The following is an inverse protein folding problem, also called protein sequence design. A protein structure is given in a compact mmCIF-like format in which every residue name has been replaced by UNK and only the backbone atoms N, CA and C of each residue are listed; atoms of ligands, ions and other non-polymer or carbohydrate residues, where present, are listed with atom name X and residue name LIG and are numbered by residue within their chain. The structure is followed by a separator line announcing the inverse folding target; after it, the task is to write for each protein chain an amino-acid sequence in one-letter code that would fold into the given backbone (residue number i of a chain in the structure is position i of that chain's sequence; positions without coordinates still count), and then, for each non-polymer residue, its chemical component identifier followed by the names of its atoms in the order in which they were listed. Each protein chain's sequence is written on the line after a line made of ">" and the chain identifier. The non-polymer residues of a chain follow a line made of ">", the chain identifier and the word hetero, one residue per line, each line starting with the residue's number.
data_IF_986286069612
#
_entry.id   IF_986286069612
#
_cell.length_a   1.000
_cell.length_b   1.000
_cell.length_c   1.000
_cell.angle_alpha   90.00
_cell.angle_beta   90.00
_cell.angle_gamma   90.00
#
_symmetry.space_group_name_H-M   'P 1'
#
loop_
_entity.id
_entity.type
_entity.pdbx_description
1 polymer ?
#
# COMPACT_ATOMS: atom_id res chain seq x y z
N UNK A 1 21.52 -12.84 -12.78
CA UNK A 1 20.38 -13.38 -12.56
C UNK A 1 19.59 -12.83 -11.58
N UNK A 2 18.11 -12.17 -11.82
CA UNK A 2 17.47 -11.53 -11.08
C UNK A 2 16.86 -12.03 -10.28
N UNK A 3 16.49 -12.61 -9.54
CA UNK A 3 15.96 -13.36 -8.26
C UNK A 3 13.96 -12.98 -8.76
N UNK A 4 13.39 -13.88 -9.44
CA UNK A 4 11.74 -13.16 -9.63
C UNK A 4 11.60 -13.54 -8.00
N UNK A 5 10.95 -12.36 -7.55
CA UNK A 5 10.04 -12.50 -6.37
C UNK A 5 9.21 -13.13 -6.30
N UNK A 6 8.32 -14.13 -5.85
CA UNK A 6 7.49 -14.88 -5.54
C UNK A 6 6.75 -13.96 -5.14
N UNK A 7 5.52 -13.43 -5.84
CA UNK A 7 4.75 -12.53 -5.66
C UNK A 7 3.51 -13.26 -4.14
N UNK A 8 3.64 -12.17 -3.01
CA UNK A 8 2.55 -12.74 -2.22
C UNK A 8 1.41 -12.64 -2.33
N UNK A 9 0.56 -13.69 -1.96
CA UNK A 9 -1.02 -13.86 -1.81
C UNK A 9 -1.66 -13.58 -3.35
N UNK A 10 -1.04 -13.27 -4.22
CA UNK A 10 -1.23 -12.85 -5.94
C UNK A 10 -1.08 -11.94 -6.10
N UNK A 11 -0.53 -10.98 -5.41
CA UNK A 11 -0.34 -9.73 -5.63
C UNK A 11 1.21 -9.08 -6.51
N UNK A 12 0.77 -9.31 -7.86
CA UNK A 12 1.74 -8.73 -8.93
C UNK A 12 1.25 -7.02 -8.63
N UNK A 13 2.78 -6.67 -8.67
CA UNK A 13 2.41 -5.15 -8.68
C UNK A 13 2.42 -4.36 -9.64
N UNK A 14 3.19 -5.17 -10.92
CA UNK A 14 3.52 -4.54 -12.04
C UNK A 14 1.39 -4.70 -12.68
N UNK A 15 0.92 -5.52 -12.28
CA UNK A 15 -0.65 -5.36 -12.88
C UNK A 15 -1.24 -4.26 -11.72
N UNK A 16 -1.09 -4.67 -10.17
CA UNK A 16 -1.74 -3.31 -9.33
C UNK A 16 -1.63 -1.52 -9.82
N UNK A 17 -0.36 -1.55 -10.07
CA UNK A 17 0.13 -0.36 -10.38
C UNK A 17 -0.32 0.43 -11.76
N UNK A 18 -0.41 -0.71 -12.91
CA UNK A 18 -1.35 -0.10 -13.88
C UNK A 18 -2.88 0.45 -13.83
N UNK A 19 -3.59 -1.04 -12.77
CA UNK A 19 -4.63 -0.37 -12.99
C UNK A 19 -5.29 0.55 -11.84
N UNK A 20 -4.04 0.86 -11.32
CA UNK A 20 -4.85 2.27 -10.18
C UNK A 20 -4.13 3.58 -11.30
N UNK A 21 -3.14 3.37 -11.99
CA UNK A 21 -2.82 4.54 -13.00
C UNK A 21 -4.01 4.71 -13.78
N UNK A 22 -4.61 3.63 -14.18
CA UNK A 22 -5.49 3.77 -15.21
C UNK A 22 -6.82 4.50 -14.86
N UNK A 23 -6.79 3.43 -13.34
CA UNK A 23 -8.13 4.32 -12.39
C UNK A 23 -7.73 5.79 -11.53
N UNK A 24 -6.25 6.30 -12.15
CA UNK A 24 -6.54 7.83 -11.11
C UNK A 24 -6.75 8.12 -9.81
N UNK A 25 -6.86 6.26 -9.49
CA UNK A 25 -6.61 6.61 -7.93
C UNK A 25 -5.03 5.94 -7.15
N UNK A 26 -5.01 6.45 -5.99
CA UNK A 26 -3.84 6.00 -5.45
C UNK A 26 -4.14 4.48 -4.45
N UNK A 27 -3.01 3.59 -5.01
CA UNK A 27 -3.68 2.44 -4.34
C UNK A 27 -3.68 2.02 -2.98
N UNK A 28 -4.67 1.57 -2.68
CA UNK A 28 -5.17 1.07 -1.15
C UNK A 28 -4.97 -0.44 -0.69
N UNK A 29 -4.25 -0.82 0.12
CA UNK A 29 -3.84 -2.56 0.39
C UNK A 29 -4.92 -3.20 1.04
N UNK A 30 -5.68 -4.21 0.52
CA UNK A 30 -6.93 -4.72 1.07
C UNK A 30 -6.18 -5.52 2.45
N UNK A 31 -4.87 -5.83 2.50
CA UNK A 31 -4.69 -6.99 3.46
C UNK A 31 -3.75 -5.73 4.74
N UNK A 32 -3.49 -4.75 3.96
CA UNK A 32 -2.70 -4.23 5.38
C UNK A 32 -3.14 -3.16 5.19
N UNK A 33 -4.41 -2.58 5.24
CA UNK A 33 -5.76 -1.32 5.33
C UNK A 33 -4.85 0.06 6.07
N UNK A 34 -4.78 1.21 5.95
CA UNK A 34 -4.35 2.32 6.69
C UNK A 34 -5.44 2.61 7.61
N UNK A 35 -5.74 1.72 8.71
CA UNK A 35 -6.16 1.69 9.92
C UNK A 35 -5.58 1.67 10.81
N UNK A 36 -6.10 1.31 12.39
CA UNK A 36 -5.68 0.93 13.37
C UNK A 36 -5.13 -0.25 13.80
N UNK A 37 -5.67 -1.37 12.50
CA UNK A 37 -5.71 -2.70 13.30
C UNK A 37 -4.01 -3.22 12.02
N UNK A 38 -3.89 -2.04 11.59
CA UNK A 38 -2.32 -2.27 10.72
C UNK A 38 -1.39 -1.63 11.93
N UNK A 39 -1.57 -1.01 12.48
CA UNK A 39 -0.71 -0.96 13.44
C UNK A 39 -0.41 -1.14 15.10
N UNK A 40 -1.86 -2.18 15.21
CA UNK A 40 -2.18 -2.51 16.50
C UNK A 40 -2.36 -3.95 16.82
N UNK A 41 -1.72 -4.76 17.27
CA UNK A 41 -2.46 -6.16 17.43
C UNK A 41 -3.40 -5.77 18.86
N UNK A 42 -3.89 -5.26 19.56
CA UNK A 42 -4.95 -5.25 20.88
C UNK A 42 -5.92 -3.89 21.21
N UNK A 43 -4.63 -2.92 21.67
CA UNK A 43 -5.49 -1.61 21.72
C UNK A 43 -4.29 -0.52 20.97
N UNK A 44 -5.06 0.45 20.56
CA UNK A 44 -4.30 2.24 19.99
C UNK A 44 -3.85 2.72 21.50
N UNK A 45 -2.44 3.26 20.80
CA UNK A 45 -1.93 4.24 22.45
C UNK A 45 -3.00 5.06 22.08
N UNK A 46 -3.14 6.29 23.33
CA UNK A 46 -4.61 6.99 23.45
C UNK A 46 -3.92 8.25 22.19
N UNK A 47 -2.95 7.85 21.02
CA UNK A 47 -2.12 9.40 20.53
C UNK A 47 -3.26 9.01 18.86
N UNK A 48 -3.73 10.19 18.28
CA UNK A 48 -3.65 9.74 17.27
C UNK A 48 -2.54 9.51 16.02
N UNK A 49 -2.31 8.85 14.97
CA UNK A 49 -1.64 8.75 14.29
C UNK A 49 -2.15 9.04 13.04
N UNK A 50 -1.73 10.72 12.43
CA UNK A 50 -1.99 10.37 11.01
C UNK A 50 -0.94 9.97 9.94
N UNK A 51 -1.48 9.44 9.02
CA UNK A 51 -1.00 8.46 7.97
C UNK A 51 -0.92 9.49 6.74
N UNK A 52 0.27 9.73 6.67
CA UNK A 52 0.64 10.80 4.98
C UNK A 52 1.05 10.14 4.01
N UNK A 53 0.35 10.18 3.20
CA UNK A 53 0.77 9.36 1.35
C UNK A 53 2.46 10.14 1.05
N UNK A 54 3.12 10.14 0.72
CA UNK A 54 4.22 10.93 0.00
C UNK A 54 3.83 10.69 -1.40
N UNK A 55 3.13 11.62 -1.97
CA UNK A 55 2.96 11.47 -3.27
C UNK A 55 4.53 12.08 -4.38
N UNK A 56 5.55 10.80 -4.41
CA UNK A 56 6.47 11.16 -5.11
C UNK A 56 5.45 11.24 -6.59
N UNK A 57 5.48 13.10 -7.10
CA UNK A 57 5.32 13.25 -8.17
C UNK A 57 6.50 12.74 -9.37
N UNK A 58 6.48 11.64 -9.45
CA UNK A 58 7.31 11.37 -11.23
C UNK A 58 7.22 12.83 -12.02
N UNK A 59 8.10 13.78 -11.69
CA UNK A 59 8.00 14.62 -12.74
C UNK A 59 8.84 14.39 -14.14
N UNK A 60 8.21 13.82 -15.22
CA UNK A 60 8.98 13.59 -16.50
C UNK A 60 8.16 14.21 -17.35
#
# INVERSE_FOLDING_TARGET
>A
MFSSAVPYRNQHYSELRKDCVNSKSLFEDAEFPANDSSLYFRRSPLLLLERKCTFTTDRT
#
